data_IF_136100003627
#
_entry.id   IF_136100003627
#
_cell.length_a   1.000
_cell.length_b   1.000
_cell.length_c   1.000
_cell.angle_alpha   90.00
_cell.angle_beta   90.00
_cell.angle_gamma   90.00
#
_symmetry.space_group_name_H-M   'P 1'
#
loop_
_entity.id
_entity.type
_entity.pdbx_description
1 polymer ?
#
# COMPACT_ATOMS: atom_id res chain seq x y z
N UNK A 1 11.62 10.44 -30.56
CA UNK A 1 10.03 9.95 -30.24
C UNK A 1 10.00 8.85 -30.05
N UNK A 2 10.49 7.77 -29.23
CA UNK A 2 10.48 6.37 -29.01
C UNK A 2 8.94 6.27 -28.61
N UNK A 3 8.39 4.93 -29.35
CA UNK A 3 7.09 4.59 -29.03
C UNK A 3 7.26 4.00 -27.64
N UNK A 4 6.25 4.69 -26.83
CA UNK A 4 6.02 4.05 -25.46
C UNK A 4 4.95 3.06 -25.92
N UNK A 5 4.88 1.06 -25.66
CA UNK A 5 4.07 0.28 -25.95
C UNK A 5 3.20 0.26 -24.68
N UNK A 6 2.16 1.31 -24.23
CA UNK A 6 1.57 1.35 -23.48
C UNK A 6 0.86 0.15 -23.36
N UNK A 7 1.30 -1.18 -22.71
CA UNK A 7 0.15 -2.45 -22.11
C UNK A 7 -0.99 -1.66 -21.80
N UNK A 8 -1.70 -1.61 -22.75
CA UNK A 8 -3.52 -1.14 -22.66
C UNK A 8 -3.59 -2.67 -22.72
N UNK A 9 -4.07 -3.84 -21.78
CA UNK A 9 -4.40 -4.93 -21.82
C UNK A 9 -6.07 -4.39 -22.35
N UNK A 10 -6.24 -5.17 -23.51
CA UNK A 10 -7.53 -4.40 -24.83
C UNK A 10 -7.92 -5.94 -23.91
N UNK A 11 -8.87 -5.86 -22.94
CA UNK A 11 -9.98 -6.42 -23.28
C UNK A 11 -10.43 -6.77 -24.28
N UNK A 12 -10.36 -7.74 -25.18
CA UNK A 12 -10.76 -8.37 -26.79
C UNK A 12 -10.26 -9.47 -26.82
N UNK A 13 -10.05 -10.57 -26.33
CA UNK A 13 -10.34 -12.09 -26.31
C UNK A 13 -11.08 -12.97 -25.19
N UNK A 14 -11.71 -13.72 -24.99
CA UNK A 14 -12.24 -14.56 -23.91
C UNK A 14 -11.64 -15.57 -23.16
N UNK A 15 -10.18 -15.70 -22.91
CA UNK A 15 -8.97 -16.09 -22.38
C UNK A 15 -9.03 -15.29 -21.04
N UNK A 16 -8.49 -16.03 -20.08
CA UNK A 16 -8.82 -15.77 -18.73
C UNK A 16 -7.12 -15.55 -18.69
N UNK A 17 -6.69 -13.65 -18.23
CA UNK A 17 -4.90 -13.69 -18.75
C UNK A 17 -4.52 -15.11 -17.36
N UNK A 18 -3.75 -15.36 -17.27
CA UNK A 18 -2.57 -15.85 -16.46
C UNK A 18 -1.09 -15.46 -16.55
N UNK A 19 -1.17 -15.05 -15.05
CA UNK A 19 0.62 -14.42 -15.19
C UNK A 19 1.66 -15.73 -15.08
N UNK A 20 2.63 -15.50 -15.54
CA UNK A 20 3.70 -16.95 -15.34
C UNK A 20 3.56 -17.03 -13.54
N UNK A 21 3.91 -18.41 -13.54
CA UNK A 21 3.75 -18.72 -11.80
C UNK A 21 5.16 -18.07 -11.18
N UNK A 22 4.76 -17.40 -9.89
CA UNK A 22 6.06 -17.02 -9.27
C UNK A 22 6.96 -18.05 -8.82
N UNK A 23 8.10 -17.69 -8.41
CA UNK A 23 8.49 -18.36 -7.91
C UNK A 23 8.44 -18.62 -6.07
N UNK A 24 8.40 -19.87 -5.16
CA UNK A 24 7.84 -19.97 -4.36
C UNK A 24 8.14 -19.32 -3.00
N UNK A 25 9.04 -18.75 -2.90
CA UNK A 25 9.67 -17.49 -2.09
C UNK A 25 10.64 -16.90 -2.57
N UNK A 26 10.79 -15.79 -2.21
CA UNK A 26 11.97 -14.89 -2.50
C UNK A 26 12.47 -14.20 -1.18
N UNK A 27 14.00 -14.31 -0.70
CA UNK A 27 14.30 -13.96 0.00
C UNK A 27 14.69 -12.98 -0.35
N UNK A 28 14.59 -12.05 0.88
CA UNK A 28 14.96 -10.43 0.70
C UNK A 28 16.26 -10.30 1.25
N UNK A 29 17.28 -9.00 0.86
CA UNK A 29 18.18 -8.89 1.63
C UNK A 29 18.11 -8.28 3.07
N UNK A 30 19.69 -8.98 4.15
CA UNK A 30 18.74 -9.06 5.74
C UNK A 30 19.71 -7.50 5.97
N UNK A 31 19.43 -7.03 6.96
CA UNK A 31 19.33 -5.47 6.98
C UNK A 31 20.92 -5.15 7.30
N UNK A 32 21.77 -6.08 7.24
CA UNK A 32 23.36 -5.58 7.17
C UNK A 32 23.57 -5.46 5.34
N UNK A 33 22.81 -5.64 4.92
CA UNK A 33 23.05 -5.33 3.47
C UNK A 33 22.50 -4.17 3.11
N UNK A 34 21.43 -3.68 3.92
CA UNK A 34 20.61 -2.03 3.81
C UNK A 34 21.12 -1.10 4.25
N UNK A 35 22.74 -0.87 4.48
CA UNK A 35 23.44 0.08 4.86
C UNK A 35 23.13 0.54 6.67
N UNK A 36 22.95 -0.67 7.32
CA UNK A 36 22.77 0.24 8.39
C UNK A 36 24.01 0.89 8.86
N UNK A 37 23.04 2.07 10.02
CA UNK A 37 23.82 2.86 10.69
C UNK A 37 24.97 2.62 11.45
N UNK A 38 24.65 1.61 12.28
CA UNK A 38 25.73 1.09 12.99
C UNK A 38 25.84 -0.26 12.53
N UNK A 39 27.06 -0.44 11.99
CA UNK A 39 27.57 -2.38 11.75
C UNK A 39 26.96 -2.70 12.64
N UNK A 40 27.17 -3.22 13.60
CA UNK A 40 26.84 -4.09 14.73
C UNK A 40 25.34 -4.42 15.21
N UNK A 41 25.31 -3.30 15.20
CA UNK A 41 22.98 -3.76 15.21
C UNK A 41 22.16 -3.49 14.08
N UNK A 42 22.45 -4.50 12.89
CA UNK A 42 21.49 -4.37 11.48
C UNK A 42 20.23 -4.33 11.75
N UNK A 43 19.17 -3.89 11.40
CA UNK A 43 18.07 -4.07 11.32
C UNK A 43 17.48 -5.37 10.48
N UNK A 44 16.58 -5.15 10.18
CA UNK A 44 15.71 -6.14 9.18
C UNK A 44 15.06 -5.22 7.98
N UNK A 45 14.88 -6.26 7.11
CA UNK A 45 14.42 -5.24 5.80
C UNK A 45 12.50 -4.70 6.31
N UNK A 46 12.11 -5.67 6.65
CA UNK A 46 10.60 -5.34 7.03
C UNK A 46 9.84 -4.88 5.40
N UNK A 47 9.38 -5.49 4.84
CA UNK A 47 8.52 -5.92 3.62
C UNK A 47 7.31 -5.48 3.77
N UNK A 48 7.18 -4.26 3.02
CA UNK A 48 5.58 -3.97 3.45
C UNK A 48 5.04 -3.71 2.07
N UNK A 49 4.75 -2.18 1.59
CA UNK A 49 3.56 -2.09 0.60
C UNK A 49 4.51 -2.48 -1.02
N UNK A 50 3.62 -2.70 -1.78
CA UNK A 50 3.97 -3.27 -3.82
C UNK A 50 2.97 -2.51 -4.59
N UNK A 51 4.24 -2.31 -5.10
CA UNK A 51 3.30 -2.13 -6.49
C UNK A 51 4.05 -2.90 -8.02
N UNK A 52 3.19 -2.97 -8.95
CA UNK A 52 3.56 -3.22 -10.24
C UNK A 52 4.14 -1.87 -11.56
N UNK A 53 5.22 -2.15 -11.84
CA UNK A 53 5.12 -1.03 -12.42
C UNK A 53 6.50 -1.79 -13.95
N UNK A 54 6.40 -1.24 -14.85
CA UNK A 54 7.69 -1.69 -15.99
C UNK A 54 7.84 -3.14 -16.28
N UNK A 55 6.43 -4.25 -15.74
CA UNK A 55 6.79 -5.18 -16.02
C UNK A 55 7.36 -5.85 -14.94
N UNK A 56 7.73 -5.03 -13.33
CA UNK A 56 7.96 -5.74 -12.42
C UNK A 56 7.44 -5.63 -11.10
N UNK A 57 7.26 -5.83 -10.05
CA UNK A 57 7.27 -5.59 -8.84
C UNK A 57 8.54 -5.16 -8.27
N UNK A 58 8.04 -3.81 -7.35
CA UNK A 58 8.80 -2.94 -6.30
C UNK A 58 8.04 -3.09 -5.15
N UNK A 59 8.54 -3.49 -3.72
CA UNK A 59 8.14 -3.34 -2.45
C UNK A 59 9.45 -2.81 -1.77
N UNK A 60 8.76 -1.92 -0.81
CA UNK A 60 9.49 -1.02 -0.13
C UNK A 60 9.81 -1.75 1.68
N UNK A 61 11.23 -1.25 1.71
CA UNK A 61 12.17 -1.77 2.69
C UNK A 61 12.31 -0.68 3.81
N UNK A 62 12.40 -0.81 5.26
CA UNK A 62 12.60 -0.17 5.55
C UNK A 62 13.72 -0.03 6.83
N UNK A 63 14.36 -1.46 6.68
CA UNK A 63 15.53 -1.39 7.41
C UNK A 63 15.54 -0.90 8.85
N UNK A 64 14.80 -2.04 9.82
CA UNK A 64 14.31 -1.54 11.22
C UNK A 64 14.65 -2.46 12.13
N UNK A 65 15.12 -2.02 13.44
CA UNK A 65 15.41 -3.44 14.30
C UNK A 65 14.22 -3.15 15.98
N UNK A 66 13.48 -3.80 16.26
CA UNK A 66 12.61 -4.09 17.49
C UNK A 66 13.73 -3.56 18.17
N UNK A 67 13.12 -2.83 19.34
CA UNK A 67 13.71 -2.06 21.32
C UNK A 67 13.01 -2.43 21.73
N UNK A 68 12.87 -2.47 23.29
CA UNK A 68 12.18 -2.44 24.15
C UNK A 68 10.86 -1.19 23.89
N UNK A 69 10.92 -0.24 23.37
CA UNK A 69 10.02 0.97 23.35
C UNK A 69 9.78 0.75 21.45
N UNK A 70 9.63 -0.38 20.96
CA UNK A 70 9.47 -0.32 19.34
C UNK A 70 10.35 -0.29 18.36
N UNK A 71 9.86 -0.23 17.22
CA UNK A 71 10.58 -0.47 15.69
C UNK A 71 11.32 0.75 15.74
N UNK A 72 12.68 0.64 15.55
CA UNK A 72 13.26 2.08 15.50
C UNK A 72 14.70 1.92 14.09
N UNK A 73 14.92 2.97 13.31
CA UNK A 73 15.29 2.85 12.21
C UNK A 73 17.21 2.42 12.11
N UNK A 74 16.92 1.31 11.39
CA UNK A 74 18.72 0.96 11.39
C UNK A 74 19.09 1.61 10.27
N UNK A 75 18.57 1.71 8.99
CA UNK A 75 19.61 1.98 8.06
C UNK A 75 18.11 3.13 7.44
N UNK A 76 18.91 3.36 5.68
CA UNK A 76 17.82 3.91 4.58
C UNK A 76 16.86 3.22 5.02
N UNK A 77 15.80 3.77 4.04
CA UNK A 77 14.43 2.80 2.73
C UNK A 77 15.57 2.85 1.29
N UNK A 78 14.67 1.08 1.21
CA UNK A 78 14.78 0.88 -0.06
C UNK A 78 13.61 0.48 -1.00
N UNK A 79 13.40 0.31 -2.05
CA UNK A 79 12.79 -0.17 -3.13
C UNK A 79 13.67 -1.87 -3.49
N UNK A 80 12.69 -3.21 -3.36
CA UNK A 80 13.46 -4.31 -4.09
C UNK A 80 12.63 -4.63 -5.31
N UNK A 81 12.96 -4.73 -6.32
CA UNK A 81 12.55 -4.90 -7.61
C UNK A 81 13.04 -6.08 -8.06
N UNK A 82 11.62 -6.88 -8.58
CA UNK A 82 12.49 -8.33 -9.09
C UNK A 82 10.85 -8.45 -10.20
N UNK A 83 11.46 -9.79 -10.64
CA UNK A 83 10.28 -10.28 -11.46
C UNK A 83 9.64 -11.40 -10.21
N UNK A 84 8.18 -11.55 -10.31
CA UNK A 84 7.84 -12.58 -9.96
C UNK A 84 8.55 -14.21 -9.96
N UNK A 85 8.71 -14.19 -11.33
CA UNK A 85 8.46 -15.51 -11.96
C UNK A 85 10.28 -16.08 -11.86
N UNK A 86 11.24 -14.89 -11.50
CA UNK A 86 12.64 -15.61 -11.24
C UNK A 86 13.44 -15.23 -10.34
N UNK A 87 12.25 -14.48 -9.53
CA UNK A 87 12.54 -14.08 -7.99
C UNK A 87 14.13 -13.03 -8.40
N UNK A 88 14.88 -12.40 -9.04
CA UNK A 88 15.76 -11.63 -9.04
C UNK A 88 15.63 -10.26 -8.09
N UNK A 89 16.20 -10.20 -7.50
CA UNK A 89 16.26 -8.57 -6.58
C UNK A 89 17.27 -7.82 -6.81
N UNK A 90 16.97 -6.63 -7.21
CA UNK A 90 17.86 -5.10 -7.66
C UNK A 90 17.09 -4.37 -6.38
N UNK A 91 18.31 -3.59 -5.94
CA UNK A 91 18.06 -2.74 -5.07
C UNK A 91 18.09 -1.37 -4.84
N UNK A 92 17.22 -0.58 -4.73
CA UNK A 92 17.36 0.99 -4.86
C UNK A 92 16.98 1.46 -3.59
N UNK A 93 18.18 2.46 -3.39
CA UNK A 93 18.55 3.34 -2.56
C UNK A 93 17.51 4.62 -2.33
N UNK A 94 16.72 4.33 -1.36
CA UNK A 94 15.82 5.73 -0.94
C UNK A 94 16.31 7.04 -0.83
N UNK A 95 17.47 6.49 0.74
CA UNK A 95 18.19 7.12 1.80
C UNK A 95 19.02 8.55 0.73
N UNK A 96 19.31 8.40 -0.08
CA UNK A 96 20.35 9.09 -0.82
C UNK A 96 21.47 9.45 -0.37
N UNK A 97 22.23 11.05 -0.39
CA UNK A 97 23.63 10.27 -0.35
C UNK A 97 24.29 10.26 1.06
N UNK A 98 23.49 10.55 2.30
CA UNK A 98 24.11 10.91 3.32
C UNK A 98 22.95 9.35 4.08
N UNK A 99 22.24 8.92 3.21
CA UNK A 99 21.35 7.80 3.90
C UNK A 99 20.31 8.07 5.00
N UNK A 100 19.66 9.29 4.92
CA UNK A 100 18.96 9.92 5.86
C UNK A 100 17.99 10.89 5.36
N UNK A 101 17.63 10.60 4.04
CA UNK A 101 16.73 11.54 3.13
C UNK A 101 15.67 10.74 2.87
N UNK A 102 15.51 9.61 3.42
CA UNK A 102 14.00 8.81 3.42
C UNK A 102 14.56 7.74 4.50
N UNK A 103 13.41 7.45 5.41
CA UNK A 103 13.47 6.24 6.31
C UNK A 103 12.17 5.63 6.42
N UNK A 104 11.92 4.22 6.56
CA UNK A 104 10.70 3.58 6.84
C UNK A 104 9.30 4.10 5.66
N UNK A 105 9.85 3.78 4.47
CA UNK A 105 8.85 4.17 3.23
C UNK A 105 7.70 2.81 3.77
N UNK A 106 6.74 2.93 4.14
CA UNK A 106 5.65 2.03 4.05
C UNK A 106 4.81 2.04 2.63
N UNK A 107 4.57 2.42 1.98
CA UNK A 107 3.90 2.48 1.07
C UNK A 107 4.70 2.27 -0.59
N UNK A 108 3.96 1.99 -1.72
CA UNK A 108 4.38 2.40 -3.01
C UNK A 108 3.59 2.11 -3.49
N UNK A 109 3.59 3.20 -4.58
CA UNK A 109 2.00 3.22 -5.73
C UNK A 109 2.81 3.73 -7.07
N UNK A 110 2.10 2.81 -8.10
CA UNK A 110 2.84 3.51 -9.83
C UNK A 110 1.43 4.98 -9.58
N UNK A 111 1.82 5.67 -10.63
CA UNK A 111 1.50 6.26 -11.41
C UNK A 111 0.91 6.46 -12.58
N UNK A 112 0.06 7.29 -13.37
CA UNK A 112 -0.38 6.85 -14.48
C UNK A 112 0.77 6.99 -15.66
N UNK A 113 1.98 7.67 -15.46
CA UNK A 113 2.93 8.33 -16.56
C UNK A 113 4.28 7.36 -15.72
N UNK A 114 3.72 6.36 -14.98
CA UNK A 114 4.75 5.02 -15.43
C UNK A 114 6.13 5.38 -13.86
N UNK A 115 6.10 6.49 -13.22
CA UNK A 115 6.72 6.49 -12.20
C UNK A 115 6.30 5.98 -10.77
N UNK A 116 7.36 5.98 -10.17
CA UNK A 116 6.25 4.83 -8.66
C UNK A 116 7.00 5.87 -7.67
N UNK A 117 6.00 6.06 -6.20
CA UNK A 117 6.11 7.12 -5.54
C UNK A 117 6.06 6.50 -4.71
N UNK A 118 7.32 6.86 -3.14
CA UNK A 118 6.36 5.94 -1.81
C UNK A 118 6.96 7.18 -0.83
N UNK A 119 5.99 7.17 -0.15
CA UNK A 119 6.23 8.18 1.36
C UNK A 119 7.29 7.42 2.10
N UNK A 120 7.72 8.11 3.23
CA UNK A 120 8.93 7.78 3.82
C UNK A 120 8.37 8.61 5.38
N UNK A 121 7.82 7.27 6.23
CA UNK A 121 7.52 8.08 7.21
C UNK A 121 8.52 8.60 8.35
N UNK A 122 9.74 8.32 8.29
CA UNK A 122 10.77 8.80 9.43
C UNK A 122 10.74 7.92 10.59
N UNK A 123 11.13 8.28 11.35
CA UNK A 123 10.53 7.88 12.73
C UNK A 123 9.42 8.42 13.56
N UNK A 124 8.10 8.43 12.76
CA UNK A 124 7.04 9.21 13.36
C UNK A 124 7.13 10.62 13.53
N UNK A 125 7.90 11.05 14.52
CA UNK A 125 7.81 12.20 15.35
C UNK A 125 7.36 13.52 14.50
N UNK A 126 7.07 13.77 13.13
CA UNK A 126 6.50 14.96 12.51
C UNK A 126 7.96 15.51 12.59
N UNK A 127 8.92 15.43 13.17
CA UNK A 127 9.63 16.72 13.38
C UNK A 127 11.54 16.21 12.32
N UNK A 128 11.89 15.01 12.01
CA UNK A 128 12.07 13.86 11.65
C UNK A 128 12.71 14.86 10.67
N UNK A 129 14.06 14.33 9.55
CA UNK A 129 14.41 15.44 8.66
C UNK A 129 14.36 13.83 6.97
N UNK A 130 14.38 12.75 7.84
CA UNK A 130 14.18 11.63 6.89
C UNK A 130 12.55 11.08 6.71
N UNK A 131 11.79 12.31 6.69
CA UNK A 131 10.89 12.08 6.29
C UNK A 131 10.76 12.88 3.78
N UNK A 132 10.04 12.12 3.70
CA UNK A 132 9.99 12.84 1.89
C UNK A 132 8.67 11.86 1.34
N UNK A 133 8.39 12.32 0.75
CA UNK A 133 7.91 11.38 -0.83
C UNK A 133 9.12 11.32 -1.73
N UNK A 134 9.60 10.41 -2.33
CA UNK A 134 10.25 9.63 -3.24
C UNK A 134 10.27 9.47 -4.54
N UNK A 135 10.15 10.29 -5.83
CA UNK A 135 10.09 9.52 -7.16
C UNK A 135 11.18 8.77 -7.64
N UNK A 136 10.85 7.66 -8.37
CA UNK A 136 11.41 6.40 -8.72
C UNK A 136 11.32 6.26 -10.13
N UNK A 137 12.07 6.24 -10.91
CA UNK A 137 11.86 5.64 -12.43
C UNK A 137 12.36 4.25 -12.40
N UNK A 138 11.39 3.25 -12.36
CA UNK A 138 11.29 2.19 -12.69
C UNK A 138 12.20 1.48 -14.00
N UNK A 139 12.24 2.47 -14.93
CA UNK A 139 13.06 1.65 -16.08
C UNK A 139 14.62 1.64 -15.38
N UNK A 140 15.02 2.77 -15.36
CA UNK A 140 16.63 3.40 -14.57
C UNK A 140 16.54 3.19 -13.38
N UNK A 141 15.56 2.35 -12.55
CA UNK A 141 16.05 2.14 -11.32
C UNK A 141 16.81 2.95 -10.10
N UNK A 142 16.11 3.86 -10.84
CA UNK A 142 16.86 5.51 -9.74
C UNK A 142 15.99 6.32 -9.18
N UNK A 143 16.10 7.39 -7.67
CA UNK A 143 15.30 8.19 -7.41
C UNK A 143 15.62 9.32 -8.61
N UNK A 144 14.35 9.72 -8.66
CA UNK A 144 14.23 11.30 -9.73
C UNK A 144 14.50 11.87 -9.02
N UNK A 145 13.60 12.38 -7.94
CA UNK A 145 12.96 13.37 -7.20
C UNK A 145 12.48 13.03 -5.40
N UNK A 146 12.41 14.30 -4.93
CA UNK A 146 12.31 14.24 -3.56
C UNK A 146 11.57 15.39 -3.38
N UNK A 147 10.57 14.92 -2.41
CA UNK A 147 9.74 16.26 -1.90
C UNK A 147 10.21 16.16 -0.40
N UNK A 148 10.65 17.26 0.23
CA UNK A 148 10.09 17.36 2.12
C UNK A 148 9.11 17.30 2.48
N UNK A 149 9.11 16.86 3.76
CA UNK A 149 7.96 17.07 4.47
C UNK A 149 7.80 18.26 5.41
N UNK A 150 6.86 19.07 5.37
CA UNK A 150 6.51 20.23 6.57
C UNK A 150 6.98 19.40 8.12
N UNK A 151 6.90 20.23 9.01
CA UNK A 151 7.13 19.80 10.02
C UNK A 151 5.90 19.60 10.68
N UNK A 152 5.71 18.63 11.72
CA UNK A 152 4.17 18.71 12.12
C UNK A 152 3.26 17.64 11.19
N UNK A 153 3.95 16.99 10.26
CA UNK A 153 3.47 15.94 9.38
C UNK A 153 3.91 14.34 9.32
N UNK A 154 3.28 13.60 9.14
CA UNK A 154 3.96 11.93 8.36
C UNK A 154 3.48 11.57 7.79
N UNK A 155 4.15 11.09 6.20
CA UNK A 155 3.72 11.28 5.23
C UNK A 155 3.08 9.68 5.58
N UNK A 156 2.04 8.95 4.83
CA UNK A 156 1.57 7.75 5.21
C UNK A 156 1.34 7.43 3.61
N UNK A 157 -0.18 6.51 3.19
CA UNK A 157 -0.49 6.45 1.92
C UNK A 157 -0.35 7.45 1.03
N UNK A 158 -0.53 7.07 -0.46
CA UNK A 158 -0.28 7.83 -1.08
C UNK A 158 -0.71 8.04 -2.51
N UNK A 159 -1.33 9.08 -2.96
CA UNK A 159 -2.11 8.93 -4.28
C UNK A 159 -1.76 10.38 -5.39
N UNK A 160 -1.31 9.69 -6.44
CA UNK A 160 -0.71 10.70 -7.02
C UNK A 160 -1.28 10.56 -8.40
N UNK A 161 -1.97 12.31 -8.60
CA UNK A 161 -2.73 12.74 -9.58
C UNK A 161 -1.92 13.54 -10.66
N UNK A 162 -2.33 14.08 -11.61
CA UNK A 162 -1.76 14.74 -13.01
C UNK A 162 -1.33 15.98 -12.15
N UNK A 163 -2.15 16.73 -10.84
CA UNK A 163 -1.47 17.66 -10.89
C UNK A 163 -0.44 18.02 -9.16
N UNK A 164 -1.14 17.10 -8.17
CA UNK A 164 -0.42 16.80 -7.52
C UNK A 164 -0.03 15.09 -6.81
N UNK A 165 0.32 15.15 -5.46
CA UNK A 165 0.76 13.91 -5.08
C UNK A 165 -0.32 14.59 -3.49
N UNK A 166 -0.83 14.01 -3.20
CA UNK A 166 -1.73 13.59 -2.13
C UNK A 166 -1.16 12.28 -1.50
N UNK A 167 -0.84 12.82 0.63
CA UNK A 167 -0.37 11.94 1.24
C UNK A 167 -1.35 12.62 2.39
N UNK A 168 -1.87 10.90 2.84
CA UNK A 168 -2.44 10.53 4.20
C UNK A 168 -0.61 11.58 5.46
N UNK A 169 -1.75 11.89 6.62
CA UNK A 169 -1.01 12.03 7.41
C UNK A 169 -1.12 11.31 8.66
N UNK A 170 0.00 10.48 9.18
CA UNK A 170 -0.05 9.20 10.24
C UNK A 170 0.32 10.12 11.59
N UNK A 171 0.38 11.25 11.56
CA UNK A 171 0.37 12.02 12.90
C UNK A 171 -0.88 12.76 13.59
N UNK A 172 -1.80 13.26 12.32
CA UNK A 172 -2.80 13.77 12.33
C UNK A 172 -3.82 13.51 11.99
N UNK A 173 -5.41 13.92 11.52
CA UNK A 173 -6.28 13.54 10.82
C UNK A 173 -6.82 14.32 9.63
N UNK A 174 -5.84 14.52 8.91
CA UNK A 174 -5.55 15.65 7.87
C UNK A 174 -4.90 14.64 6.52
N UNK A 175 -5.31 15.19 5.31
CA UNK A 175 -3.97 14.82 3.73
C UNK A 175 -3.93 15.81 3.47
N UNK A 176 -2.52 15.97 3.28
CA UNK A 176 -2.02 16.84 2.36
C UNK A 176 -1.42 16.58 1.07
N UNK A 177 -1.17 17.73 0.67
CA UNK A 177 -0.69 17.85 -1.48
C UNK A 177 0.83 18.43 -0.98
N UNK A 178 1.36 17.84 -2.06
CA UNK A 178 2.28 18.57 -3.05
C UNK A 178 2.27 18.50 -4.00
N UNK A 179 2.93 19.99 -4.87
CA UNK A 179 2.39 19.80 -5.90
C UNK A 179 3.82 19.45 -7.04
N UNK A 180 3.27 18.74 -7.74
CA UNK A 180 3.49 17.25 -9.07
C UNK A 180 4.88 17.65 -9.82
N UNK A 181 4.26 19.32 -10.03
CA UNK A 181 5.60 19.33 -10.85
C UNK A 181 7.06 19.88 -10.46
N UNK A 182 6.28 20.85 -9.06
CA UNK A 182 7.75 21.30 -8.58
C UNK A 182 8.33 21.32 -7.35
N UNK A 183 7.54 19.70 -7.29
CA UNK A 183 7.52 18.90 -5.87
C UNK A 183 7.43 19.72 -4.43
N UNK A 184 6.98 21.16 -4.46
CA UNK A 184 6.98 21.80 -3.36
C UNK A 184 5.76 21.77 -2.62
N UNK A 185 5.83 21.48 -1.43
CA UNK A 185 4.42 21.11 -0.14
C UNK A 185 3.58 22.21 -0.46
N UNK A 186 2.35 21.68 -0.62
CA UNK A 186 1.27 22.43 -1.48
C UNK A 186 1.05 23.61 0.05
N UNK A 187 1.11 25.14 -0.21
CA UNK A 187 0.72 26.02 1.12
C UNK A 187 -1.25 26.07 1.18
N UNK A 188 -2.00 25.56 0.78
CA UNK A 188 -2.81 25.50 1.01
C UNK A 188 -3.23 24.12 2.51
N UNK A 189 -4.12 24.45 3.12
CA UNK A 189 -4.30 23.99 4.44
C UNK A 189 -4.51 22.57 4.19
N UNK A 190 -3.80 21.57 5.26
CA UNK A 190 -4.19 20.32 4.62
C UNK A 190 -6.26 20.22 4.99
N UNK A 191 -6.41 19.13 4.49
CA UNK A 191 -7.95 18.80 4.16
C UNK A 191 -8.42 17.87 5.50
N UNK A 192 -9.05 18.18 6.09
CA UNK A 192 -9.43 17.31 7.40
C UNK A 192 -9.96 16.63 6.85
N UNK A 193 -9.90 15.01 7.47
CA UNK A 193 -10.63 13.74 6.97
C UNK A 193 -10.60 13.36 8.20
N UNK A 194 -11.44 13.72 9.41
CA UNK A 194 -12.15 12.96 10.37
C UNK A 194 -12.46 11.86 11.01
N UNK A 195 -12.13 11.07 12.03
CA UNK A 195 -12.95 9.79 12.15
C UNK A 195 -12.78 9.83 13.62
N UNK A 196 -14.08 9.46 14.43
CA UNK A 196 -14.79 9.09 15.36
C UNK A 196 -13.54 8.39 16.21
N UNK A 197 -12.90 8.57 17.39
CA UNK A 197 -11.29 7.46 17.99
C UNK A 197 -11.69 7.70 19.51
N UNK A 198 -11.16 6.90 20.29
CA UNK A 198 -11.06 7.04 21.84
C UNK A 198 -9.31 7.11 22.14
N UNK A 199 -8.97 5.95 21.36
CA UNK A 199 -7.57 5.78 21.47
C UNK A 199 -6.61 7.05 20.75
N UNK A 200 -6.99 6.60 19.33
CA UNK A 200 -5.63 6.89 17.96
C UNK A 200 -7.10 6.97 16.73
N UNK A 201 -6.80 8.26 16.34
CA UNK A 201 -6.84 8.37 14.89
C UNK A 201 -5.87 8.38 13.60
N UNK A 202 -5.69 8.32 12.48
CA UNK A 202 -4.59 8.58 11.59
C UNK A 202 -4.75 8.74 10.05
N UNK A 203 -4.52 8.70 9.01
CA UNK A 203 -4.89 9.03 7.66
C UNK A 203 -4.30 7.59 7.53
N UNK A 204 -4.98 6.40 7.07
CA UNK A 204 -4.37 5.00 7.14
C UNK A 204 -4.09 4.90 5.64
N UNK A 205 -5.14 5.04 4.43
CA UNK A 205 -4.27 5.27 3.37
C UNK A 205 -5.16 6.30 2.49
N UNK A 206 -4.39 6.84 1.51
CA UNK A 206 -5.02 7.55 -0.04
C UNK A 206 -4.89 6.89 -1.34
N UNK A 207 -5.46 7.13 -2.25
CA UNK A 207 -5.77 6.41 -3.35
C UNK A 207 -6.36 7.01 -4.24
N UNK A 208 -5.78 7.15 -6.07
CA UNK A 208 -6.93 7.56 -6.95
C UNK A 208 -7.98 6.46 -7.31
N UNK A 209 -9.13 6.99 -7.53
CA UNK A 209 -9.89 5.73 -7.80
C UNK A 209 -11.52 6.66 -8.75
N UNK A 210 -11.58 6.12 -10.17
CA UNK A 210 -12.06 6.70 -10.81
C UNK A 210 -11.78 8.29 -11.14
N UNK A 211 -10.75 8.63 -11.01
CA UNK A 211 -10.30 10.52 -11.42
C UNK A 211 -10.20 11.09 -9.97
N UNK A 212 -11.13 10.56 -8.89
CA UNK A 212 -11.00 11.54 -7.52
C UNK A 212 -9.56 10.83 -6.48
N UNK A 213 -9.47 11.59 -5.63
CA UNK A 213 -9.02 11.14 -4.26
C UNK A 213 -9.73 10.22 -3.49
N UNK A 214 -9.45 9.50 -2.79
CA UNK A 214 -10.21 8.94 -1.40
C UNK A 214 -8.48 9.09 -0.66
N UNK A 215 -9.52 9.20 0.97
CA UNK A 215 -8.59 9.53 1.63
C UNK A 215 -9.57 8.22 3.05
N UNK A 216 -8.86 7.41 3.63
CA UNK A 216 -9.28 6.34 4.58
C UNK A 216 -8.57 6.80 5.63
N UNK A 217 -9.58 7.29 6.69
CA UNK A 217 -8.92 7.57 8.30
C UNK A 217 -9.64 5.99 9.08
N UNK A 218 -8.33 5.95 9.68
CA UNK A 218 -8.56 4.66 10.59
C UNK A 218 -8.76 4.90 11.94
N UNK A 219 -9.26 4.73 12.98
CA UNK A 219 -9.18 4.71 14.48
C UNK A 219 -10.05 3.51 14.99
N UNK A 220 -9.62 3.32 16.13
CA UNK A 220 -9.86 1.79 16.93
C UNK A 220 -11.30 1.77 17.43
N UNK A 221 -12.12 3.17 17.03
CA UNK A 221 -13.85 2.81 17.01
C UNK A 221 -14.83 2.60 15.49
N UNK A 222 -14.20 3.71 14.86
CA UNK A 222 -14.92 3.69 13.40
C UNK A 222 -13.86 4.47 12.44
N UNK A 223 -14.01 3.71 11.35
CA UNK A 223 -13.15 4.59 10.30
C UNK A 223 -14.40 5.38 9.16
N UNK A 224 -13.34 6.33 8.54
CA UNK A 224 -14.56 7.03 7.55
C UNK A 224 -13.37 7.17 6.26
N UNK A 225 -13.93 6.99 5.33
CA UNK A 225 -13.50 7.07 3.85
C UNK A 225 -14.24 8.36 3.06
N UNK A 226 -13.13 9.41 2.99
CA UNK A 226 -13.64 10.54 2.00
C UNK A 226 -13.40 10.31 0.69
N UNK A 227 -14.12 10.68 0.30
CA UNK A 227 -14.15 11.26 -1.29
C UNK A 227 -14.06 12.84 -1.48
N UNK A 228 -12.50 12.73 -2.45
CA UNK A 228 -12.01 14.50 -2.38
C UNK A 228 -11.77 14.80 -3.92
N UNK A 229 -11.67 16.03 -4.12
CA UNK A 229 -11.62 16.52 -5.42
C UNK A 229 -10.02 16.20 -5.51
N UNK A 230 -9.18 16.48 -6.48
CA UNK A 230 -8.13 15.54 -6.52
C UNK A 230 -7.27 16.92 -7.36
N UNK A 231 -8.22 18.35 -7.91
CA UNK A 231 -7.58 19.46 -7.84
C UNK A 231 -7.21 20.07 -6.62
N UNK A 232 -8.29 20.13 -5.80
CA UNK A 232 -9.19 21.06 -4.81
C UNK A 232 -8.40 20.25 -3.50
N UNK A 233 -8.66 19.30 -3.40
CA UNK A 233 -8.47 18.57 -2.23
C UNK A 233 -10.42 18.58 -1.37
N UNK A 234 -11.23 19.29 -2.49
CA UNK A 234 -12.93 19.32 -1.28
C UNK A 234 -13.19 18.15 -1.24
N UNK A 235 -13.82 17.53 -0.10
CA UNK A 235 -14.37 17.13 0.37
C UNK A 235 -15.91 16.86 -0.49
N UNK A 236 -15.96 16.22 -1.00
CA UNK A 236 -17.39 16.07 -2.21
C UNK A 236 -18.43 15.25 -1.24
N UNK A 237 -17.83 13.94 -0.57
CA UNK A 237 -18.52 13.02 -0.12
C UNK A 237 -17.63 12.20 1.09
N UNK A 238 -18.32 11.68 2.54
CA UNK A 238 -18.03 10.76 2.95
C UNK A 238 -18.83 9.66 3.66
N UNK A 239 -18.63 8.39 4.05
CA UNK A 239 -19.24 7.28 5.06
C UNK A 239 -18.26 6.69 5.88
N UNK A 240 -19.06 6.01 6.66
CA UNK A 240 -18.53 5.38 7.80
C UNK A 240 -18.24 4.58 7.25
N UNK A 241 -17.05 3.08 7.73
CA UNK A 241 -16.71 1.87 7.66
C UNK A 241 -16.98 1.28 8.91
N UNK A 242 -15.62 0.17 8.43
CA UNK A 242 -15.75 -0.53 10.30
C UNK A 242 -14.16 0.21 10.98
N UNK A 243 -13.99 -0.39 11.84
CA UNK A 243 -13.53 0.07 12.97
C UNK A 243 -11.92 -0.28 12.23
N UNK A 244 -10.42 0.57 12.50
CA UNK A 244 -9.49 0.53 11.96
C UNK A 244 -9.24 0.11 10.92
N UNK A 245 -9.76 0.40 9.65
CA UNK A 245 -9.38 0.49 8.14
C UNK A 245 -7.94 0.53 7.97
N UNK A 246 -7.48 -0.33 7.35
CA UNK A 246 -5.84 -0.39 7.00
C UNK A 246 -5.67 0.26 5.44
N UNK A 247 -6.51 -0.56 4.66
CA UNK A 247 -6.48 -0.23 2.78
C UNK A 247 -7.44 -0.03 2.38
N UNK A 248 -7.50 0.27 1.30
CA UNK A 248 -8.71 0.20 0.15
C UNK A 248 -8.11 0.10 -0.82
N UNK A 249 -9.44 -0.72 -2.00
CA UNK A 249 -9.09 -1.34 -3.35
C UNK A 249 -9.84 -0.66 -4.15
N UNK A 250 -10.15 0.03 -5.41
CA UNK A 250 -10.75 0.13 -6.34
C UNK A 250 -11.48 -1.27 -7.30
N UNK A 251 -12.42 -1.52 -6.95
CA UNK A 251 -12.77 -2.61 -7.79
C UNK A 251 -12.89 -2.42 -9.62
N UNK A 252 -13.47 -3.18 -10.88
CA UNK A 252 -13.72 -2.76 -12.10
C UNK A 252 -14.77 -2.24 -12.63
N UNK A 253 -16.10 -2.36 -11.38
CA UNK A 253 -17.41 -2.03 -11.61
C UNK A 253 -17.84 -0.67 -10.47
N UNK A 254 -16.35 -0.14 -10.28
CA UNK A 254 -16.66 1.40 -9.70
C UNK A 254 -16.74 1.66 -8.13
N UNK A 255 -16.80 0.63 -7.42
CA UNK A 255 -17.41 0.23 -6.12
C UNK A 255 -15.32 0.23 -5.18
N UNK A 256 -15.78 0.26 -4.28
CA UNK A 256 -14.24 0.41 -3.30
C UNK A 256 -14.60 -0.68 -2.38
N UNK A 257 -13.35 -1.72 -2.28
CA UNK A 257 -13.51 -2.62 -1.14
C UNK A 257 -12.57 -1.66 0.01
N UNK A 258 -12.86 -1.86 1.13
CA UNK A 258 -12.03 -1.48 2.29
C UNK A 258 -11.83 -2.51 3.64
N UNK A 259 -10.36 -2.61 3.87
CA UNK A 259 -10.63 -3.77 5.26
C UNK A 259 -10.35 -3.15 6.10
N UNK A 260 -11.51 -3.40 7.08
CA UNK A 260 -11.52 -3.20 8.79
C UNK A 260 -10.89 -4.27 9.69
N UNK A 261 -9.78 -3.93 9.97
CA UNK A 261 -8.61 -4.91 10.76
C UNK A 261 -9.38 -4.59 12.64
N UNK A 262 -10.19 -4.15 12.90
CA UNK A 262 -10.49 -3.72 14.17
C UNK A 262 -11.71 -4.86 14.51
N UNK A 263 -12.56 -5.14 13.43
CA UNK A 263 -13.13 -6.37 13.42
C UNK A 263 -13.22 -7.63 12.44
N UNK A 264 -12.27 -7.48 11.73
CA UNK A 264 -11.91 -8.35 10.46
C UNK A 264 -13.27 -8.35 9.50
N UNK A 265 -13.54 -7.63 9.39
CA UNK A 265 -14.57 -7.13 8.15
C UNK A 265 -14.27 -6.75 6.60
N UNK A 266 -14.72 -6.71 5.68
CA UNK A 266 -14.52 -5.51 4.77
C UNK A 266 -15.86 -5.38 4.36
N UNK A 267 -15.83 -3.86 4.11
CA UNK A 267 -17.13 -2.98 3.34
C UNK A 267 -17.12 -2.71 2.01
N UNK A 268 -17.92 -2.75 1.44
CA UNK A 268 -17.55 -2.32 -0.10
C UNK A 268 -18.46 -1.22 0.25
N UNK A 269 -17.87 0.25 -0.43
CA UNK A 269 -18.44 1.54 -0.83
C UNK A 269 -18.77 1.56 -2.17
N UNK A 270 -19.79 2.50 -2.29
CA UNK A 270 -20.57 2.52 -3.88
C UNK A 270 -20.60 4.04 -4.20
N UNK A 271 -19.72 4.88 -4.80
CA UNK A 271 -19.70 5.84 -5.05
C UNK A 271 -21.14 5.86 -6.52
N UNK A 272 -22.15 7.17 -5.68
CA UNK A 272 -22.97 7.51 -6.81
C UNK A 272 -23.67 8.91 -6.61
N UNK A 273 -23.08 9.49 -7.70
CA UNK A 273 -23.41 11.37 -7.82
C UNK A 273 -22.50 11.45 -6.71
N UNK A 274 -23.31 12.40 -6.13
CA UNK A 274 -21.89 12.79 -4.90
C UNK A 274 -22.38 12.74 -3.31
N UNK A 275 -22.61 11.62 -3.41
CA UNK A 275 -22.51 10.23 -2.39
C UNK A 275 -21.93 9.11 -2.09
N UNK A 276 -21.58 8.74 -1.09
CA UNK A 276 -21.18 7.20 -0.75
C UNK A 276 -22.05 6.21 0.25
N UNK A 277 -22.29 5.24 -0.10
CA UNK A 277 -23.30 4.38 0.50
C UNK A 277 -22.01 2.97 1.06
N UNK A 278 -21.78 2.70 2.27
CA UNK A 278 -20.80 1.49 2.76
C UNK A 278 -21.75 0.17 3.16
N UNK A 279 -21.71 -0.99 2.82
CA UNK A 279 -22.02 -2.54 3.49
C UNK A 279 -20.92 -2.94 3.56
N UNK A 280 -21.06 -3.52 5.31
CA UNK A 280 -20.31 -4.98 5.39
C UNK A 280 -20.60 -5.92 4.22
N UNK A 281 -19.83 -6.53 3.52
CA UNK A 281 -19.70 -7.80 2.94
C UNK A 281 -19.70 -9.00 3.44
N UNK A 282 -18.60 -9.07 4.26
CA UNK A 282 -18.38 -10.26 4.53
C UNK A 282 -17.48 -9.61 6.46
N UNK A 283 -17.46 -10.91 7.04
CA UNK A 283 -16.43 -11.21 8.37
C UNK A 283 -15.38 -11.83 7.95
N UNK A 284 -14.48 -12.14 8.29
CA UNK A 284 -13.47 -13.67 8.15
C UNK A 284 -13.17 -13.90 9.62
N UNK A 285 -13.76 -14.81 10.11
CA UNK A 285 -13.79 -15.61 11.57
C UNK A 285 -12.81 -15.87 11.50
N UNK A 286 -11.66 -16.64 10.67
CA UNK A 286 -10.44 -17.08 10.81
C UNK A 286 -9.25 -16.43 10.23
N UNK A 287 -9.54 -14.86 10.15
CA UNK A 287 -8.18 -13.66 9.94
C UNK A 287 -8.11 -12.53 11.25
N UNK A 288 -7.35 -12.60 11.55
CA UNK A 288 -6.60 -10.97 12.84
C UNK A 288 -5.91 -10.20 12.03
N UNK A 289 -6.02 -8.90 12.43
CA UNK A 289 -4.82 -7.61 11.85
C UNK A 289 -4.85 -7.86 10.60
N UNK A 290 -6.22 -7.57 9.73
CA UNK A 290 -6.23 -7.22 8.02
C UNK A 290 -5.24 -6.20 7.73
N UNK A 291 -4.08 -6.22 7.27
CA UNK A 291 -3.29 -5.60 6.50
C UNK A 291 -3.32 -4.63 5.04
N UNK A 292 -4.13 -5.31 4.09
CA UNK A 292 -4.22 -5.38 3.14
C UNK A 292 -4.93 -5.52 2.32
N UNK A 293 -5.64 -4.99 0.87
CA UNK A 293 -6.65 -5.71 0.23
C UNK A 293 -6.59 -5.16 -1.11
N UNK A 294 -6.65 -5.87 -1.86
CA UNK A 294 -6.85 -5.82 -3.33
C UNK A 294 -7.51 -6.49 -4.42
N UNK A 295 -7.99 -5.90 -5.23
CA UNK A 295 -8.83 -6.80 -6.12
C UNK A 295 -8.24 -7.10 -7.75
N UNK A 296 -8.84 -8.18 -8.12
CA UNK A 296 -8.68 -8.27 -9.47
C UNK A 296 -9.78 -8.43 -10.38
N UNK A 297 -10.71 -7.70 -11.01
CA UNK A 297 -11.99 -7.92 -10.90
C UNK A 297 -12.96 -7.41 -10.24
N UNK A 298 -13.49 -8.75 -9.82
CA UNK A 298 -14.55 -9.36 -9.02
C UNK A 298 -14.23 -10.45 -7.90
N UNK A 299 -12.52 -10.15 -7.62
CA UNK A 299 -12.06 -11.03 -6.78
C UNK A 299 -11.24 -10.34 -5.92
N UNK A 300 -11.41 -10.51 -4.43
CA UNK A 300 -10.48 -9.51 -3.55
C UNK A 300 -9.52 -10.34 -2.59
N UNK A 301 -8.46 -9.91 -2.80
CA UNK A 301 -7.39 -10.37 -1.92
C UNK A 301 -7.14 -9.92 -0.86
N UNK A 302 -7.31 -10.33 0.14
CA UNK A 302 -6.62 -9.94 1.93
C UNK A 302 -5.98 -10.51 2.12
N UNK A 303 -4.67 -9.93 3.85
CA UNK A 303 -3.87 -10.45 4.02
C UNK A 303 -3.83 -10.31 5.74
N UNK A 304 -4.28 -11.17 6.53
CA UNK A 304 -3.86 -11.18 8.17
C UNK A 304 -2.75 -11.55 9.03
N UNK A 305 -2.52 -10.39 9.51
CA UNK A 305 -0.70 -10.80 10.35
C UNK A 305 -1.03 -11.33 11.16
N UNK A 306 -1.77 -11.32 12.48
CA UNK A 306 -1.81 -12.47 13.24
C UNK A 306 -2.17 -13.40 13.03
N UNK A 307 -2.66 -14.25 12.18
CA UNK A 307 -3.16 -15.44 11.58
C UNK A 307 -2.14 -16.19 10.58
N UNK A 308 -1.13 -15.27 9.76
CA UNK A 308 -0.23 -15.65 8.99
C UNK A 308 -1.23 -16.24 7.67
N UNK A 309 -2.16 -15.53 7.43
CA UNK A 309 -2.61 -15.62 6.12
C UNK A 309 -2.62 -14.57 5.55
N UNK A 310 -3.17 -15.53 3.83
CA UNK A 310 -3.94 -14.97 2.80
C UNK A 310 -5.57 -15.22 2.40
N UNK A 311 -6.44 -14.40 2.33
CA UNK A 311 -7.92 -14.73 2.04
C UNK A 311 -8.40 -14.44 0.12
N UNK A 312 -8.75 -15.18 -0.40
CA UNK A 312 -8.76 -15.06 -1.86
C UNK A 312 -10.67 -15.16 -1.42
N UNK A 313 -11.25 -13.99 -2.15
CA UNK A 313 -12.62 -13.88 -1.79
C UNK A 313 -13.28 -13.45 -3.26
N UNK A 314 -14.51 -14.50 -3.11
CA UNK A 314 -15.76 -14.39 -4.62
C UNK A 314 -16.52 -13.16 -4.12
N UNK A 315 -16.59 -12.05 -4.45
CA UNK A 315 -17.95 -11.07 -4.19
C UNK A 315 -19.38 -11.67 -5.16
N UNK A 316 -19.38 -12.65 -6.22
CA UNK A 316 -19.95 -13.10 -7.05
C UNK A 316 -20.37 -14.41 -7.08
N UNK A 317 -19.88 -15.27 -5.78
CA UNK A 317 -20.16 -16.41 -5.14
C UNK A 317 -21.14 -16.56 -4.86
N UNK A 318 -22.34 -17.80 -5.11
CA UNK A 318 -23.51 -18.10 -4.93
C UNK A 318 -23.65 -18.08 -3.27
N UNK A 319 -25.06 -17.81 -3.21
CA UNK A 319 -25.41 -16.84 -1.30
C UNK A 319 -24.71 -15.52 -1.02
N UNK A 320 -23.90 -15.05 -2.20
CA UNK A 320 -23.19 -13.82 -1.60
C UNK A 320 -21.57 -13.88 -1.22
N UNK A 321 -20.70 -12.78 -1.23
CA UNK A 321 -19.28 -12.87 -1.15
C UNK A 321 -19.07 -13.97 0.16
N UNK A 322 -17.75 -14.36 -0.32
CA UNK A 322 -17.55 -15.67 0.59
C UNK A 322 -16.06 -15.77 0.65
N UNK A 323 -15.26 -16.57 1.30
CA UNK A 323 -13.91 -16.50 1.21
C UNK A 323 -13.87 -18.37 0.29
N UNK A 324 -13.13 -18.22 -1.17
CA UNK A 324 -13.11 -19.21 -1.74
C UNK A 324 -11.59 -20.25 -1.27
N UNK A 325 -10.97 -19.17 -1.06
CA UNK A 325 -9.44 -19.92 -0.92
C UNK A 325 -8.60 -19.21 0.15
N UNK A 326 -7.68 -20.15 0.81
CA UNK A 326 -6.84 -19.82 1.75
C UNK A 326 -4.83 -20.11 1.54
N UNK A 327 -4.30 -19.27 1.91
CA UNK A 327 -3.04 -19.79 1.94
C UNK A 327 -2.68 -19.09 3.33
N UNK A 328 -1.44 -20.31 3.80
CA UNK A 328 -0.92 -20.16 5.17
C UNK A 328 0.73 -19.57 4.97
N UNK A 329 1.37 -18.97 5.47
CA UNK A 329 2.67 -18.67 5.40
C UNK A 329 3.24 -19.44 6.53
N UNK A 330 3.15 -19.74 7.49
CA UNK A 330 3.41 -20.06 8.56
C UNK A 330 3.86 -19.31 9.67
N UNK A 331 4.15 -20.05 10.79
CA UNK A 331 4.49 -18.73 12.08
C UNK A 331 5.18 -17.61 11.92
N UNK A 332 5.08 -16.83 12.32
CA UNK A 332 6.13 -15.58 12.52
C UNK A 332 6.00 -15.16 10.80
N UNK A 333 5.61 -15.19 10.22
CA UNK A 333 5.66 -14.66 8.51
C UNK A 333 5.41 -13.61 8.82
N UNK A 334 4.21 -12.86 9.24
CA UNK A 334 3.67 -11.52 9.30
C UNK A 334 3.08 -10.68 8.11
N UNK A 335 2.15 -11.56 7.39
CA UNK A 335 1.68 -11.06 6.04
C UNK A 335 1.34 -9.36 5.71
N UNK A 336 1.69 -8.82 5.46
CA UNK A 336 1.90 -7.31 5.31
C UNK A 336 0.96 -6.99 3.98
N UNK A 337 1.20 -7.23 3.28
CA UNK A 337 0.85 -6.35 1.77
C UNK A 337 0.73 -7.85 0.70
N UNK A 338 -0.46 -8.05 -0.19
CA UNK A 338 -0.95 -9.03 -1.41
C UNK A 338 -0.58 -8.42 -2.48
N UNK A 339 -0.04 -8.70 -3.64
CA UNK A 339 -0.21 -7.99 -4.76
C UNK A 339 -0.42 -9.24 -5.55
N UNK A 340 -1.82 -9.70 -6.57
CA UNK A 340 -2.39 -10.35 -7.08
C UNK A 340 -2.11 -10.25 -8.76
N UNK A 341 -1.39 -11.17 -8.86
CA UNK A 341 -0.92 -11.39 -10.36
C UNK A 341 -2.11 -11.70 -11.38
N UNK A 342 -2.93 -12.80 -11.14
CA UNK A 342 -4.31 -13.06 -11.67
C UNK A 342 -5.04 -12.90 -11.09
N UNK A 343 -6.28 -13.98 -11.16
CA UNK A 343 -7.43 -14.28 -10.46
C UNK A 343 -6.87 -15.79 -9.47
N UNK A 344 -5.94 -16.60 -9.82
CA UNK A 344 -5.71 -17.47 -8.77
C UNK A 344 -4.66 -17.67 -7.93
N UNK A 345 -3.48 -16.44 -8.48
CA UNK A 345 -2.23 -16.15 -7.51
C UNK A 345 -1.65 -14.67 -7.53
N UNK A 346 -1.17 -14.95 -5.99
CA UNK A 346 -0.68 -13.67 -5.73
C UNK A 346 0.78 -13.50 -5.09
N UNK A 347 1.08 -12.89 -4.71
CA UNK A 347 2.19 -12.51 -4.09
C UNK A 347 2.40 -11.73 -3.25
N UNK A 348 2.81 -12.07 -1.81
CA UNK A 348 2.90 -11.13 -0.62
C UNK A 348 3.76 -11.15 0.19
N UNK A 349 4.09 -9.85 0.45
CA UNK A 349 5.12 -9.11 1.55
C UNK A 349 5.04 -9.67 3.34
N UNK A 350 6.03 -10.61 3.45
CA UNK A 350 5.85 -11.52 4.60
C UNK A 350 7.07 -10.23 5.60
N UNK A 351 5.80 -9.68 6.87
CA UNK A 351 7.68 -8.55 7.43
C UNK A 351 8.25 -9.07 8.54
N UNK A 352 7.92 -10.06 8.75
CA UNK A 352 8.50 -11.40 10.05
C UNK A 352 9.30 -12.02 9.63
N UNK A 353 9.18 -12.76 8.41
CA UNK A 353 10.07 -13.80 7.90
C UNK A 353 11.43 -13.09 6.37
N UNK A 354 11.21 -12.02 6.53
CA UNK A 354 11.93 -11.04 5.54
C UNK A 354 11.86 -11.87 4.19
N UNK A 355 10.45 -11.87 3.32
CA UNK A 355 10.39 -12.90 2.27
C UNK A 355 9.10 -12.07 1.72
N UNK A 356 9.41 -12.11 -0.31
CA UNK A 356 7.88 -12.40 -0.27
C UNK A 356 7.66 -13.36 -0.90
N UNK A 357 6.38 -14.12 -0.29
CA UNK A 357 5.98 -15.11 -0.70
C UNK A 357 4.62 -15.74 -1.94
N UNK A 358 4.98 -16.33 -2.51
CA UNK A 358 3.43 -17.15 -3.06
C UNK A 358 2.60 -17.40 -2.77
N UNK A 359 1.46 -16.85 -3.03
CA UNK A 359 -0.25 -17.43 -2.81
C UNK A 359 -1.30 -17.92 -3.83
N UNK A 360 -0.14 -19.65 -4.65
CA UNK A 360 -1.18 -19.78 -5.13
C UNK A 360 -2.52 -20.53 -5.10
N UNK A 361 -3.57 -20.26 -5.59
CA UNK A 361 -4.86 -21.32 -5.32
C UNK A 361 -5.66 -21.78 -6.76
N UNK A 362 -4.61 -22.10 -7.58
CA UNK A 362 -4.66 -22.87 -8.60
C UNK A 362 -5.99 -24.49 -8.13
N UNK A 363 -7.00 -23.93 -8.37
CA UNK A 363 -7.70 -25.51 -7.74
C UNK A 363 -7.56 -26.10 -8.94
N UNK A 364 -6.74 -27.59 -8.35
CA UNK A 364 -6.58 -28.89 -9.06
C UNK A 364 -8.21 -28.75 -9.88
N UNK A 365 -8.38 -28.90 -10.73
CA UNK A 365 -10.24 -29.15 -11.72
C UNK A 365 -10.34 -30.67 -11.62
#
# INVERSE_FOLDING_TARGET
MKRIVLLLLVAACGGTYQAPPPVASIALPDGSQLKPYDLTKPGKARPQGMAEAAGRVYVTLSNQRDTDTGPVNAGPGFLAAFTPSDGNVTLIDLGGGDGLQCQNPGFVRASADGYLYSPCSGNFSGTDRARAIVEVDPLANVVTRRAAIPNGRVPNGVAVTRTRIWTGDAFTTTVFSIDRTTLAADPTPPVPVDCAKTVFNYVADVMTIGGDVYALCGSNNSGELYRLDPDTGAVKAHVTVGPNPTELAGLDDGRIAVVNAGDSTISLVTPSGGTLTAQKVITLSHADALQDVRAFGHILFTVASSTNTAQRIDLDAQGGPKVVAEANFGLNSGPYNILPLDDTQAIVSNRGTNTIAAANWVTVK
#
